data_IF_833223366564
#
_entry.id   IF_833223366564
#
_cell.length_a   1.000
_cell.length_b   1.000
_cell.length_c   1.000
_cell.angle_alpha   90.00
_cell.angle_beta   90.00
_cell.angle_gamma   90.00
#
_symmetry.space_group_name_H-M   'P 1'
#
loop_
_entity.id
_entity.type
_entity.pdbx_description
1 polymer ?
#
# COMPACT_ATOMS: atom_id res chain seq x y z
N UNK A 1 9.94 1.17 -16.99
CA UNK A 1 9.52 3.05 -16.67
C UNK A 1 10.60 3.50 -15.89
N UNK A 2 11.56 4.73 -16.56
CA UNK A 2 12.49 5.04 -15.59
C UNK A 2 11.49 6.39 -14.50
N UNK A 3 11.75 6.03 -13.32
CA UNK A 3 11.48 6.95 -12.12
C UNK A 3 12.59 7.60 -11.87
N UNK A 4 12.62 8.89 -11.37
CA UNK A 4 13.68 9.90 -10.88
C UNK A 4 13.41 10.70 -9.43
N UNK A 5 14.16 10.46 -8.63
CA UNK A 5 13.65 11.55 -7.68
C UNK A 5 14.66 12.91 -7.06
N UNK A 6 14.19 13.96 -7.55
CA UNK A 6 14.16 15.10 -7.31
C UNK A 6 14.29 15.86 -5.94
N UNK A 7 13.77 14.97 -5.20
CA UNK A 7 13.97 15.82 -3.46
C UNK A 7 13.17 15.12 -2.96
N UNK A 8 13.57 15.17 -1.74
CA UNK A 8 12.88 14.48 -0.36
C UNK A 8 12.75 15.17 0.55
N UNK A 9 11.76 15.79 1.64
CA UNK A 9 11.41 16.04 2.78
C UNK A 9 10.99 15.09 4.09
N UNK A 10 12.10 14.83 4.95
CA UNK A 10 11.78 13.84 5.58
C UNK A 10 11.47 14.52 7.17
N UNK A 11 10.42 13.47 7.23
CA UNK A 11 9.41 13.81 8.48
C UNK A 11 10.23 13.23 9.79
N UNK A 12 10.70 14.35 11.20
CA UNK A 12 11.88 14.11 12.26
C UNK A 12 10.45 13.48 13.19
N UNK A 13 11.27 12.07 13.52
CA UNK A 13 10.55 11.90 15.09
C UNK A 13 9.22 10.82 14.50
N UNK A 14 9.00 10.10 13.34
CA UNK A 14 7.81 9.33 13.09
C UNK A 14 7.22 8.74 14.21
N UNK A 15 6.07 9.14 14.31
CA UNK A 15 4.92 8.14 15.41
C UNK A 15 4.98 6.71 15.34
N UNK A 16 6.12 5.48 15.45
CA UNK A 16 6.47 4.32 15.34
C UNK A 16 5.24 3.55 15.62
N UNK A 17 4.28 4.15 16.24
CA UNK A 17 3.52 3.33 17.42
C UNK A 17 2.63 2.89 16.53
N UNK A 18 1.70 4.10 15.58
CA UNK A 18 0.76 4.09 15.00
C UNK A 18 0.76 2.81 13.69
N UNK A 19 -0.34 2.69 13.63
CA UNK A 19 -1.03 1.55 12.40
C UNK A 19 -0.48 2.26 11.02
N UNK A 20 -0.44 3.23 11.50
CA UNK A 20 0.04 3.79 9.96
C UNK A 20 0.96 5.66 10.43
N UNK A 21 1.90 5.39 9.40
CA UNK A 21 2.93 6.73 10.09
C UNK A 21 3.40 7.58 8.72
N UNK A 22 3.55 8.84 8.56
CA UNK A 22 4.02 9.37 7.17
C UNK A 22 5.76 9.26 8.04
N UNK A 23 6.53 8.91 6.76
CA UNK A 23 7.74 9.08 7.15
C UNK A 23 8.35 10.27 6.45
N UNK A 24 8.09 10.49 5.61
CA UNK A 24 8.50 11.73 4.65
C UNK A 24 7.66 12.23 3.28
N UNK A 25 8.00 12.76 2.15
CA UNK A 25 7.29 13.47 1.47
C UNK A 25 8.39 13.94 0.22
N UNK A 26 8.04 12.77 -1.21
CA UNK A 26 9.45 12.86 -2.56
C UNK A 26 8.54 13.60 -3.32
N UNK A 27 9.64 14.10 -4.27
CA UNK A 27 9.17 14.77 -5.49
C UNK A 27 9.74 13.74 -6.75
N UNK A 28 8.89 12.99 -7.65
CA UNK A 28 9.36 11.97 -8.28
C UNK A 28 8.97 12.72 -9.99
N UNK A 29 9.98 12.12 -10.89
CA UNK A 29 9.75 12.80 -11.85
C UNK A 29 9.58 11.09 -12.61
N UNK A 30 8.89 11.67 -13.86
CA UNK A 30 9.04 10.04 -14.80
C UNK A 30 9.09 10.95 -16.25
N UNK A 31 10.54 10.96 -16.54
CA UNK A 31 11.13 11.54 -17.80
C UNK A 31 10.41 11.47 -19.02
N UNK A 32 10.07 9.93 -19.23
CA UNK A 32 9.54 9.11 -20.12
C UNK A 32 8.15 9.72 -20.36
N UNK A 33 7.25 10.63 -19.94
CA UNK A 33 6.14 11.34 -19.85
C UNK A 33 6.32 12.60 -19.42
N UNK A 34 7.43 13.41 -19.18
CA UNK A 34 6.96 14.68 -19.36
C UNK A 34 7.04 15.04 -18.12
N UNK A 35 6.29 14.29 -17.05
CA UNK A 35 5.54 14.91 -15.77
C UNK A 35 6.41 14.49 -14.16
N UNK A 36 6.43 15.59 -13.59
CA UNK A 36 6.61 15.61 -12.13
C UNK A 36 5.78 15.57 -11.22
N UNK A 37 5.96 14.68 -10.17
CA UNK A 37 4.98 14.29 -9.33
C UNK A 37 5.66 14.88 -7.94
N UNK A 38 4.48 15.94 -6.93
CA UNK A 38 5.37 16.71 -6.00
C UNK A 38 4.22 16.14 -4.93
N UNK A 39 5.33 15.95 -3.74
CA UNK A 39 4.69 15.32 -2.40
C UNK A 39 4.05 13.53 -2.38
N UNK A 40 4.56 13.28 -3.23
CA UNK A 40 4.45 11.67 -2.99
C UNK A 40 4.55 11.32 -1.50
N UNK A 41 3.93 10.86 -0.78
CA UNK A 41 4.33 10.50 0.56
C UNK A 41 4.85 9.13 0.65
N UNK A 42 6.14 9.11 1.74
CA UNK A 42 6.45 7.76 2.00
C UNK A 42 5.79 6.94 3.30
N UNK A 43 5.34 6.13 3.14
CA UNK A 43 4.55 6.15 4.73
C UNK A 43 4.60 4.70 5.34
N UNK A 44 4.61 3.85 6.31
CA UNK A 44 4.21 2.60 6.81
C UNK A 44 2.99 2.86 7.14
N UNK A 45 2.29 1.20 6.77
CA UNK A 45 0.77 0.98 7.00
C UNK A 45 1.14 -0.39 7.60
N UNK A 46 0.76 -1.02 8.54
CA UNK A 46 1.07 -2.64 8.97
C UNK A 46 1.90 -2.68 8.82
N UNK A 47 3.15 -2.62 9.33
CA UNK A 47 4.72 -2.87 9.09
C UNK A 47 5.24 -2.69 7.66
N UNK A 48 4.70 -2.51 6.38
CA UNK A 48 4.82 -2.44 5.43
C UNK A 48 4.67 -1.01 4.83
N UNK A 49 6.13 -0.84 4.27
CA UNK A 49 6.28 0.54 3.38
C UNK A 49 5.59 0.85 2.32
N UNK A 50 5.07 2.04 2.03
CA UNK A 50 4.66 2.33 1.26
C UNK A 50 4.40 3.34 0.26
N UNK A 51 5.09 4.19 -0.84
CA UNK A 51 4.25 5.10 -1.67
C UNK A 51 3.22 5.56 -1.72
N UNK A 52 2.51 6.56 -0.97
CA UNK A 52 0.97 7.01 -1.51
C UNK A 52 0.98 7.98 -2.85
N UNK A 53 -0.40 8.15 -3.10
CA UNK A 53 -0.24 9.87 -4.40
C UNK A 53 -0.02 10.69 -3.65
N UNK A 54 0.29 11.69 -4.32
CA UNK A 54 0.46 12.86 -4.10
C UNK A 54 -1.08 13.55 -3.23
N UNK A 55 -1.38 14.33 -2.21
CA UNK A 55 -2.53 14.61 -1.58
C UNK A 55 -2.34 16.12 -1.69
N UNK A 56 -3.46 17.03 -3.11
CA UNK A 56 -4.10 17.89 -2.54
C UNK A 56 -4.45 18.45 -1.72
N UNK A 57 -4.05 19.48 -1.59
CA UNK A 57 -4.10 20.14 0.01
C UNK A 57 -5.50 20.87 0.09
N UNK A 58 -6.29 20.63 1.05
CA UNK A 58 -7.40 20.76 1.82
C UNK A 58 -8.88 19.91 0.80
N UNK A 59 -8.00 18.24 0.63
CA UNK A 59 -8.57 16.79 0.06
C UNK A 59 -9.03 16.60 1.38
N UNK A 60 -10.45 16.29 1.72
CA UNK A 60 -10.49 15.26 2.46
C UNK A 60 -10.30 13.80 2.03
N UNK A 61 -10.24 12.94 3.46
CA UNK A 61 -10.38 11.15 3.06
C UNK A 61 -11.62 11.23 2.55
N UNK A 62 -11.65 10.77 1.12
CA UNK A 62 -13.08 10.22 0.52
C UNK A 62 -12.97 11.28 -0.75
N UNK A 63 -12.26 12.23 -0.71
CA UNK A 63 -11.97 12.92 -2.16
C UNK A 63 -11.39 12.31 -3.01
N UNK A 64 -11.55 11.92 -4.21
CA UNK A 64 -11.19 10.96 -5.17
C UNK A 64 -10.31 12.31 -5.32
N UNK A 65 -8.62 12.21 -5.12
CA UNK A 65 -7.81 12.85 -5.86
C UNK A 65 -7.98 12.65 -7.20
N UNK A 66 -7.02 13.93 -7.60
CA UNK A 66 -6.84 13.87 -9.14
C UNK A 66 -6.05 12.49 -9.35
N UNK A 67 -4.93 12.47 -8.97
CA UNK A 67 -3.83 11.49 -9.10
C UNK A 67 -3.77 10.23 -7.53
N UNK A 68 -4.43 9.22 -8.56
CA UNK A 68 -4.29 8.00 -7.55
C UNK A 68 -3.49 6.86 -8.32
N UNK A 69 -3.04 6.28 -7.41
CA UNK A 69 -2.88 4.65 -7.82
C UNK A 69 -3.34 3.41 -6.94
N UNK A 70 -3.40 2.23 -6.93
CA UNK A 70 -3.41 0.93 -6.07
C UNK A 70 -1.77 0.86 -5.29
N UNK A 71 -1.70 1.25 -3.80
CA UNK A 71 -0.81 1.11 -3.15
C UNK A 71 -0.27 0.03 -3.46
N UNK A 72 -0.68 -1.05 -3.52
CA UNK A 72 0.18 -2.18 -3.93
C UNK A 72 0.75 -2.71 -5.39
N UNK A 73 0.38 -1.66 -6.16
CA UNK A 73 0.76 -1.90 -7.35
C UNK A 73 2.30 -1.95 -8.13
N UNK A 74 2.43 -2.45 -9.74
CA UNK A 74 4.14 -2.20 -10.03
C UNK A 74 4.35 -0.71 -9.84
N UNK A 75 3.23 0.20 -9.99
CA UNK A 75 4.28 1.96 -10.15
C UNK A 75 4.49 2.07 -8.51
N UNK A 76 3.41 2.08 -8.03
CA UNK A 76 3.18 2.39 -6.37
C UNK A 76 5.05 1.87 -6.22
N UNK A 77 5.04 0.33 -6.58
CA UNK A 77 6.20 -0.07 -5.90
C UNK A 77 8.02 0.31 -6.00
N UNK A 78 7.91 0.50 -7.74
CA UNK A 78 8.98 1.95 -7.88
C UNK A 78 8.83 3.03 -7.53
N UNK A 79 7.98 3.65 -7.72
CA UNK A 79 7.99 5.01 -6.75
C UNK A 79 8.48 5.11 -5.38
N UNK A 80 8.01 4.28 -4.07
CA UNK A 80 8.65 3.17 -3.24
C UNK A 80 9.88 3.08 -3.53
N UNK A 81 10.51 2.27 -3.75
CA UNK A 81 11.71 2.09 -4.08
C UNK A 81 12.73 3.40 -4.51
N UNK A 82 12.39 3.88 -4.84
CA UNK A 82 13.44 4.95 -5.11
C UNK A 82 12.80 6.06 -3.96
N UNK A 83 11.57 6.71 -3.62
CA UNK A 83 11.69 7.33 -2.30
C UNK A 83 11.92 6.93 -1.20
N UNK A 84 12.42 5.55 -1.09
CA UNK A 84 13.02 4.78 0.27
C UNK A 84 14.48 5.21 0.61
N UNK A 85 15.26 4.63 -0.95
CA UNK A 85 16.32 4.79 -0.88
C UNK A 85 16.48 6.29 -0.95
N UNK A 86 16.34 7.04 -1.22
CA UNK A 86 16.35 8.73 -1.16
C UNK A 86 16.48 9.21 0.42
N UNK A 87 15.38 8.31 1.20
CA UNK A 87 15.31 8.63 2.55
C UNK A 87 16.08 8.08 3.73
N UNK A 88 16.54 6.91 3.02
CA UNK A 88 17.54 6.24 3.89
C UNK A 88 18.97 7.11 3.95
N UNK A 89 19.21 7.27 2.07
CA UNK A 89 20.58 8.37 2.23
C UNK A 89 20.38 9.68 2.84
N UNK A 90 19.04 10.12 3.14
CA UNK A 90 18.88 11.27 3.78
C UNK A 90 19.52 11.05 5.26
N UNK A 91 19.38 10.07 5.86
CA UNK A 91 19.39 9.78 7.03
C UNK A 91 17.76 9.28 8.12
N UNK A 92 17.13 9.32 7.21
CA UNK A 92 15.71 8.89 8.02
C UNK A 92 16.13 7.84 8.90
N UNK A 93 15.04 8.23 9.60
CA UNK A 93 14.83 7.10 10.68
C UNK A 93 14.16 5.52 10.36
N UNK A 94 13.95 4.43 10.50
CA UNK A 94 13.77 3.44 10.19
C UNK A 94 12.64 3.21 11.36
N UNK A 95 11.63 2.17 10.98
CA UNK A 95 11.07 1.82 11.67
C UNK A 95 11.75 0.19 13.13
N UNK A 96 11.33 0.55 14.38
CA UNK A 96 12.18 -0.28 14.83
C UNK A 96 11.34 -2.03 14.29
N UNK A 97 12.40 -2.78 14.36
CA UNK A 97 12.76 -4.05 14.14
C UNK A 97 10.87 -4.55 15.01
N UNK A 98 10.01 -5.61 14.44
CA UNK A 98 9.01 -5.81 15.47
C UNK A 98 9.32 -7.01 16.26
N UNK A 99 8.87 -6.64 17.54
CA UNK A 99 8.87 -7.63 18.53
C UNK A 99 8.15 -8.71 18.47
N UNK A 100 9.01 -9.79 19.20
CA UNK A 100 8.88 -11.42 19.12
C UNK A 100 7.40 -11.24 18.80
N UNK A 101 6.36 -10.65 19.59
CA UNK A 101 5.11 -10.96 19.94
C UNK A 101 4.40 -10.51 18.77
N UNK A 102 4.69 -9.18 18.19
CA UNK A 102 4.36 -8.55 16.79
C UNK A 102 4.61 -9.44 15.66
N UNK A 103 5.71 -10.14 15.72
CA UNK A 103 6.13 -11.12 14.45
C UNK A 103 5.14 -12.57 14.36
N UNK A 104 5.01 -12.78 15.58
CA UNK A 104 3.99 -13.85 16.16
C UNK A 104 3.13 -13.32 15.59
N UNK A 105 2.05 -12.15 15.76
CA UNK A 105 0.74 -12.11 15.00
C UNK A 105 0.76 -11.61 13.38
N UNK A 106 1.87 -11.40 13.05
CA UNK A 106 1.82 -11.45 11.48
C UNK A 106 1.97 -12.66 11.20
N UNK A 107 2.49 -13.55 11.90
CA UNK A 107 2.82 -15.15 11.42
C UNK A 107 1.61 -15.66 11.26
N UNK A 108 0.69 -15.31 12.30
CA UNK A 108 -0.31 -15.92 12.56
C UNK A 108 -1.61 -15.83 11.24
N UNK A 109 -1.66 -13.64 11.05
CA UNK A 109 -2.41 -13.83 9.85
C UNK A 109 -2.20 -14.39 8.66
N UNK A 110 -0.69 -14.17 8.33
CA UNK A 110 -0.23 -14.80 7.20
C UNK A 110 -0.49 -16.27 6.88
N UNK A 111 -0.84 -17.24 7.78
CA UNK A 111 -1.28 -18.58 7.95
C UNK A 111 -2.91 -18.31 7.83
N UNK A 112 -3.97 -17.69 8.44
CA UNK A 112 -5.04 -17.36 8.32
C UNK A 112 -5.68 -16.66 6.78
N UNK A 113 -5.29 -16.31 6.61
CA UNK A 113 -5.37 -15.62 4.70
C UNK A 113 -4.68 -16.71 4.09
N UNK A 114 -3.54 -17.35 4.33
CA UNK A 114 -3.39 -18.77 3.54
C UNK A 114 -4.12 -19.96 3.36
N UNK A 115 -4.95 -20.08 4.40
CA UNK A 115 -6.27 -20.98 5.07
C UNK A 115 -7.18 -21.09 3.93
N UNK A 116 -7.67 -19.00 3.88
CA UNK A 116 -8.99 -18.49 3.37
C UNK A 116 -8.78 -19.22 1.82
N UNK A 117 -7.55 -18.44 1.60
CA UNK A 117 -7.49 -18.61 0.47
C UNK A 117 -7.58 -20.70 -0.04
N UNK A 118 -7.17 -21.23 0.58
CA UNK A 118 -7.52 -22.09 0.03
C UNK A 118 -8.54 -23.28 0.30
N UNK A 119 -9.59 -22.26 1.21
CA UNK A 119 -10.96 -22.71 1.23
C UNK A 119 -11.79 -22.46 0.06
N UNK A 120 -11.37 -21.23 -0.91
CA UNK A 120 -12.17 -20.63 -1.72
C UNK A 120 -11.64 -21.52 -3.12
N UNK A 121 -11.37 -22.28 -3.27
CA UNK A 121 -11.08 -23.06 -4.50
C UNK A 121 -11.65 -24.19 -4.36
N UNK A 122 -12.49 -24.62 -3.97
CA UNK A 122 -13.19 -25.90 -3.55
C UNK A 122 -14.84 -25.61 -3.29
N UNK A 123 -15.45 -24.92 -3.80
CA UNK A 123 -17.18 -25.04 -3.04
C UNK A 123 -17.70 -24.11 -4.15
N UNK A 124 -17.57 -24.46 -4.70
CA UNK A 124 -18.67 -24.39 -6.52
C UNK A 124 -19.76 -26.07 -6.21
N UNK A 125 -20.61 -25.68 -5.08
CA UNK A 125 -21.35 -26.76 -5.26
C UNK A 125 -22.40 -26.36 -5.92
N UNK A 126 -22.99 -26.58 -7.51
CA UNK A 126 -23.78 -26.48 -8.16
C UNK A 126 -25.01 -26.69 -7.67
N UNK A 127 -24.94 -26.88 -6.49
CA UNK A 127 -26.65 -27.82 -5.88
C UNK A 127 -27.64 -26.71 -5.35
N UNK A 128 -27.09 -25.09 -5.84
CA UNK A 128 -27.94 -23.98 -5.62
C UNK A 128 -28.73 -23.58 -6.24
N UNK A 129 -27.86 -23.53 -7.93
CA UNK A 129 -29.14 -23.26 -8.92
C UNK A 129 -30.14 -24.29 -9.95
N UNK A 130 -30.08 -25.78 -9.61
CA UNK A 130 -31.32 -26.65 -9.83
C UNK A 130 -32.15 -25.99 -9.01
N UNK A 131 -32.39 -25.36 -7.78
CA UNK A 131 -33.45 -25.03 -6.78
C UNK A 131 -34.43 -24.15 -7.46
N UNK A 132 -34.08 -22.88 -7.76
CA UNK A 132 -35.05 -22.20 -8.95
C UNK A 132 -35.41 -22.33 -10.15
N UNK A 133 -34.44 -23.43 -11.07
CA UNK A 133 -35.51 -23.77 -11.83
C UNK A 133 -36.01 -24.76 -12.11
N UNK A 134 -37.15 -25.55 -11.10
CA UNK A 134 -37.46 -26.59 -10.36
C UNK A 134 -39.25 -26.33 -10.68
N UNK A 135 -39.64 -24.74 -10.14
CA UNK A 135 -40.57 -24.55 -9.61
C UNK A 135 -41.30 -23.49 -10.70
N UNK A 136 -41.56 -24.01 -12.49
CA UNK A 136 -42.10 -23.54 -13.27
C UNK A 136 -42.40 -24.50 -14.27
N UNK A 137 -43.22 -25.96 -13.68
CA UNK A 137 -43.78 -26.33 -14.90
C UNK A 137 -44.77 -27.50 -14.33
N UNK A 138 -45.88 -26.96 -13.69
CA UNK A 138 -47.41 -27.55 -13.56
C UNK A 138 -48.16 -26.89 -13.58
#
# INVERSE_FOLDING_TARGET
>A
MKIELLGINIQRNPDWDRSFTIMGFGDVTIPDLEITLRGCALARKNGQVHALPPKVAGAHPGDLGAIQWKSTGAFARQVCEIILDGYERMGGEMPPEPTQAQQNGINAARRYAAKLASEDDGQDDDAGLRRHLGAEAA
#
